data_IF_699475322040
#
_entry.id   IF_699475322040
#
_cell.length_a   1.000
_cell.length_b   1.000
_cell.length_c   1.000
_cell.angle_alpha   90.00
_cell.angle_beta   90.00
_cell.angle_gamma   90.00
#
_symmetry.space_group_name_H-M   'P 1'
#
loop_
_entity.id
_entity.type
_entity.pdbx_description
1 polymer ?
#
# COMPACT_ATOMS: atom_id res chain seq x y z
N UNK A 1 -1.73 -7.35 14.35
CA UNK A 1 -0.84 -7.29 13.29
C UNK A 1 0.92 -7.26 13.32
N UNK A 2 1.37 -8.92 12.58
CA UNK A 2 2.49 -8.91 13.47
C UNK A 2 3.38 -7.66 12.81
N UNK A 3 4.49 -7.38 13.42
CA UNK A 3 5.25 -6.54 13.08
C UNK A 3 7.13 -6.63 12.95
N UNK A 4 7.49 -6.46 11.46
CA UNK A 4 8.90 -7.10 10.94
C UNK A 4 9.76 -6.18 11.42
N UNK A 5 10.67 -5.79 11.48
CA UNK A 5 11.77 -5.01 11.71
C UNK A 5 12.92 -4.98 10.99
N UNK A 6 12.73 -4.53 9.82
CA UNK A 6 14.26 -4.80 8.55
C UNK A 6 15.57 -3.68 8.90
N UNK A 7 16.38 -4.32 9.15
CA UNK A 7 17.78 -3.28 9.55
C UNK A 7 18.75 -3.07 7.73
N UNK A 8 18.83 -1.93 7.15
CA UNK A 8 19.38 -1.82 5.64
C UNK A 8 20.48 -1.31 5.73
N UNK A 9 21.78 -1.59 5.24
CA UNK A 9 22.46 -0.67 5.23
C UNK A 9 22.54 0.60 4.63
N UNK A 10 23.43 1.34 4.63
CA UNK A 10 23.89 2.46 4.73
C UNK A 10 23.06 2.92 2.92
N UNK A 11 23.63 2.13 1.71
CA UNK A 11 23.09 2.27 0.58
C UNK A 11 22.09 2.07 -0.12
N UNK A 12 21.71 1.18 1.05
CA UNK A 12 19.92 0.64 0.57
C UNK A 12 18.89 1.86 1.10
N UNK A 13 19.84 2.66 2.13
CA UNK A 13 18.39 3.11 2.60
C UNK A 13 18.67 4.41 2.28
N UNK A 14 19.81 4.85 1.81
CA UNK A 14 19.70 5.88 0.48
C UNK A 14 19.02 5.84 -0.45
N UNK A 15 19.47 5.06 -1.47
CA UNK A 15 18.53 3.92 -2.35
C UNK A 15 16.77 4.25 -2.40
N UNK A 16 16.44 3.57 -1.14
CA UNK A 16 15.14 3.57 -0.72
C UNK A 16 14.51 5.21 0.07
N UNK A 17 15.13 5.72 0.06
CA UNK A 17 14.98 7.13 0.78
C UNK A 17 14.57 8.02 -1.02
N UNK A 18 15.69 8.05 -1.44
CA UNK A 18 15.55 8.39 -2.57
C UNK A 18 14.34 8.16 -3.89
N UNK A 19 14.33 6.98 -3.54
CA UNK A 19 13.30 6.56 -4.67
C UNK A 19 11.96 6.99 -3.79
N UNK A 20 12.08 6.89 -2.16
CA UNK A 20 10.51 7.27 -2.07
C UNK A 20 10.06 8.69 -1.73
N UNK A 21 11.61 9.84 -2.03
CA UNK A 21 11.26 11.14 -2.47
C UNK A 21 10.45 11.07 -3.93
N UNK A 22 11.00 10.41 -4.97
CA UNK A 22 11.04 10.62 -6.36
C UNK A 22 9.14 10.40 -6.44
N UNK A 23 9.11 9.17 -5.89
CA UNK A 23 7.35 8.72 -6.08
C UNK A 23 6.49 9.67 -4.60
N UNK A 24 6.94 10.32 -3.86
CA UNK A 24 6.20 11.11 -3.41
C UNK A 24 5.23 10.51 -2.15
N UNK A 25 6.38 9.56 -1.49
CA UNK A 25 5.76 8.19 -0.54
C UNK A 25 6.94 8.13 0.81
N UNK A 26 6.19 7.96 2.31
CA UNK A 26 7.42 7.67 2.91
C UNK A 26 8.17 6.54 2.74
N UNK A 27 9.41 6.24 3.06
CA UNK A 27 9.92 5.39 2.83
C UNK A 27 9.65 3.82 3.18
N UNK A 28 8.96 4.27 4.58
CA UNK A 28 8.50 2.66 5.19
C UNK A 28 7.21 2.43 3.94
N UNK A 29 6.22 3.05 3.38
CA UNK A 29 5.59 2.71 2.67
C UNK A 29 5.97 2.37 1.60
N UNK A 30 7.03 2.88 1.20
CA UNK A 30 8.38 2.43 -0.03
C UNK A 30 8.43 0.82 -0.02
N UNK A 31 9.15 0.74 0.85
CA UNK A 31 9.38 -0.86 0.70
C UNK A 31 8.60 -1.43 1.31
N UNK A 32 7.88 -1.56 1.92
CA UNK A 32 6.23 -2.31 1.55
C UNK A 32 5.77 -2.61 0.50
N UNK A 33 5.80 -1.44 -0.88
CA UNK A 33 5.20 -1.65 -1.69
C UNK A 33 6.20 -2.63 -2.66
N UNK A 34 7.43 -2.09 -2.27
CA UNK A 34 8.93 -3.53 -2.82
C UNK A 34 8.62 -4.58 -2.85
N UNK A 35 7.66 -4.83 -1.37
CA UNK A 35 8.39 -6.24 -0.73
C UNK A 35 6.79 -6.77 -1.47
N UNK A 36 5.69 -6.41 -1.91
CA UNK A 36 4.51 -6.75 -2.20
C UNK A 36 4.65 -6.98 -3.84
N UNK A 37 5.34 -5.90 -4.35
CA UNK A 37 5.31 -6.29 -6.29
C UNK A 37 6.69 -7.30 -5.95
N UNK A 38 7.08 -7.74 -5.23
CA UNK A 38 8.25 -9.08 -5.28
C UNK A 38 7.55 -10.11 -5.08
N UNK A 39 6.70 -10.12 -4.19
CA UNK A 39 6.27 -10.92 -3.80
C UNK A 39 4.77 -11.79 -4.61
N UNK A 40 3.84 -10.31 -5.24
CA UNK A 40 3.08 -10.75 -6.33
C UNK A 40 4.14 -10.92 -7.47
N UNK A 41 5.12 -10.84 -7.96
CA UNK A 41 5.92 -11.05 -8.80
C UNK A 41 5.99 -12.71 -9.25
N UNK A 42 6.49 -13.40 -7.43
CA UNK A 42 6.85 -14.63 -7.42
C UNK A 42 5.20 -15.41 -7.32
N UNK A 43 4.46 -14.99 -7.32
CA UNK A 43 3.00 -15.86 -7.06
C UNK A 43 2.76 -16.09 -5.80
N UNK A 44 3.09 -15.60 -4.80
CA UNK A 44 2.91 -15.41 -3.59
C UNK A 44 1.96 -14.45 -3.03
N UNK A 45 1.50 -13.70 -3.76
CA UNK A 45 0.55 -12.90 -3.39
C UNK A 45 -0.03 -12.62 -4.60
N UNK A 46 -1.61 -12.66 -4.22
CA UNK A 46 -2.42 -11.90 -5.45
C UNK A 46 -2.08 -10.30 -6.41
N UNK A 47 -1.98 -10.61 -7.66
CA UNK A 47 -1.96 -9.22 -8.58
C UNK A 47 -3.40 -8.33 -7.82
N UNK A 48 -3.17 -7.03 -7.47
CA UNK A 48 -4.18 -5.85 -7.09
C UNK A 48 -4.75 -6.00 -8.08
N UNK A 49 -6.39 -6.64 -8.33
CA UNK A 49 -7.53 -5.22 -9.16
C UNK A 49 -7.32 -4.02 -8.01
N UNK A 50 -6.57 -2.73 -9.27
CA UNK A 50 -6.97 -1.85 -8.69
C UNK A 50 -8.38 -1.64 -8.63
N UNK A 51 -8.59 -1.14 -6.86
CA UNK A 51 -10.21 -1.58 -6.00
C UNK A 51 -10.24 0.01 -6.80
N UNK A 52 -11.33 0.22 -7.61
CA UNK A 52 -12.01 0.94 -8.37
C UNK A 52 -12.88 1.58 -6.83
N UNK A 53 -12.34 2.54 -6.18
CA UNK A 53 -13.04 3.29 -5.20
C UNK A 53 -14.58 3.45 -5.35
N UNK A 54 -15.43 2.89 -4.99
CA UNK A 54 -17.02 2.30 -4.73
C UNK A 54 -17.20 3.31 -4.37
N UNK A 55 -17.68 4.75 -4.83
CA UNK A 55 -18.55 6.08 -4.30
C UNK A 55 -20.10 5.12 -3.73
N UNK A 56 -19.59 5.33 -2.12
CA UNK A 56 -20.58 4.91 -2.00
C UNK A 56 -22.08 6.17 -1.74
N UNK A 57 -22.90 6.67 -2.46
CA UNK A 57 -23.55 7.77 -2.21
C UNK A 57 -24.11 7.28 -0.71
N UNK A 58 -23.45 7.99 0.51
CA UNK A 58 -23.40 8.05 1.82
C UNK A 58 -25.46 9.69 1.10
N UNK A 59 -26.41 8.77 2.13
CA UNK A 59 -27.91 9.60 1.95
C UNK A 59 -28.64 9.22 1.49
N UNK A 60 -29.63 7.95 1.90
CA UNK A 60 -31.12 7.62 2.00
C UNK A 60 -31.42 7.20 3.08
N UNK A 61 -32.00 8.18 3.70
CA UNK A 61 -32.49 7.06 4.93
C UNK A 61 -33.92 6.90 4.92
N UNK A 62 -34.15 5.27 4.74
CA UNK A 62 -35.47 4.96 4.61
C UNK A 62 -36.74 5.75 5.38
N UNK A 63 -37.51 5.64 4.40
CA UNK A 63 -38.79 5.87 4.51
C UNK A 63 -39.58 5.34 5.57
N UNK A 64 -39.95 5.87 6.77
CA UNK A 64 -40.96 5.14 7.59
C UNK A 64 -41.74 5.85 7.84
N UNK A 65 -42.99 4.98 7.61
CA UNK A 65 -44.36 5.63 7.49
C UNK A 65 -45.30 4.01 7.99
N UNK A 66 -45.68 3.68 8.60
CA UNK A 66 -46.65 4.69 8.92
C UNK A 66 -47.15 5.55 10.24
#
# INVERSE_FOLDING_TARGET
MAKIIVYLGEQEREALQQLAQREMRVPRAQAALIIRRELTRLGMLPEQEKIQEIERPEGQPAEVQP
#
